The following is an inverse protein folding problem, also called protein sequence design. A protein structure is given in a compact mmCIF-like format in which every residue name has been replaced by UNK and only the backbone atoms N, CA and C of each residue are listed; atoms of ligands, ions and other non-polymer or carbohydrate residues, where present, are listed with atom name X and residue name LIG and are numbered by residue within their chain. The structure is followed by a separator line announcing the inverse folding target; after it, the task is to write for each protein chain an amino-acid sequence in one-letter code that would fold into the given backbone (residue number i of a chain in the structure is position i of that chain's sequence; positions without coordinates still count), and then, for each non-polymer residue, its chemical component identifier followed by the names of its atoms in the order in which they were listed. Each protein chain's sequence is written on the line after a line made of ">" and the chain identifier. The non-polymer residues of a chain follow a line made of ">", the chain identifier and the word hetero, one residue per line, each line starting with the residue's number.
data_IF_099894464711
#
_entry.id   IF_099894464711
#
_cell.length_a   1.000
_cell.length_b   1.000
_cell.length_c   1.000
_cell.angle_alpha   90.00
_cell.angle_beta   90.00
_cell.angle_gamma   90.00
#
_symmetry.space_group_name_H-M   'P 1'
#
loop_
_entity.id
_entity.type
_entity.pdbx_description
1 polymer ?
#
# COMPACT_ATOMS: atom_id res chain seq x y z
N UNK A 1 57.94 -14.33 4.10
CA UNK A 1 56.76 -15.27 3.50
C UNK A 1 55.79 -14.37 3.42
N UNK A 2 55.55 -13.68 2.87
CA UNK A 2 54.31 -12.37 3.15
C UNK A 2 52.95 -13.76 2.53
N UNK A 3 51.86 -14.09 3.34
CA UNK A 3 50.86 -14.34 3.29
C UNK A 3 49.58 -13.50 2.68
N UNK A 4 49.54 -13.77 1.12
CA UNK A 4 48.53 -12.74 0.59
C UNK A 4 47.07 -12.72 0.90
N UNK A 5 46.24 -11.76 1.19
CA UNK A 5 45.15 -11.49 1.37
C UNK A 5 44.56 -12.38 0.65
N UNK A 6 43.55 -13.18 1.24
CA UNK A 6 42.04 -14.22 0.77
C UNK A 6 41.18 -12.64 0.20
N UNK A 7 41.44 -13.59 -1.31
CA UNK A 7 40.09 -12.50 -2.29
C UNK A 7 38.68 -12.68 -1.75
N UNK A 8 37.96 -11.99 -1.27
CA UNK A 8 36.36 -12.14 -1.52
C UNK A 8 35.35 -12.74 -2.24
N UNK A 9 36.18 -13.16 -2.93
CA UNK A 9 35.04 -14.32 -3.90
C UNK A 9 34.97 -15.67 -3.87
N UNK A 10 35.37 -16.38 -3.07
CA UNK A 10 34.98 -17.68 -2.72
C UNK A 10 34.44 -17.95 -1.78
N UNK A 11 32.92 -17.15 -1.17
CA UNK A 11 31.69 -17.46 -0.18
C UNK A 11 31.36 -18.25 -1.41
N UNK A 12 30.74 -19.29 -1.12
CA UNK A 12 29.89 -19.91 -1.87
C UNK A 12 28.62 -19.39 -1.58
N UNK A 13 27.91 -18.77 -2.83
CA UNK A 13 26.13 -18.48 -2.75
C UNK A 13 25.56 -19.45 -2.04
N UNK A 14 25.15 -18.49 -0.76
CA UNK A 14 23.99 -19.18 0.42
C UNK A 14 23.12 -19.39 -0.72
N UNK A 15 23.29 -20.65 -0.99
CA UNK A 15 21.83 -21.51 -1.83
C UNK A 15 20.88 -21.61 -1.17
N UNK A 16 20.96 -21.50 0.67
CA UNK A 16 20.19 -21.83 1.59
C UNK A 16 19.05 -20.32 1.74
N UNK A 17 19.24 -19.34 1.33
CA UNK A 17 17.99 -18.53 1.06
C UNK A 17 16.75 -19.04 1.46
N UNK A 18 15.72 -19.17 2.53
CA UNK A 18 14.90 -19.62 2.88
C UNK A 18 13.89 -19.48 1.66
N UNK A 19 13.32 -20.69 0.64
CA UNK A 19 12.16 -20.45 -0.10
C UNK A 19 11.24 -19.92 0.83
N UNK A 20 10.62 -18.75 0.38
CA UNK A 20 9.53 -18.05 0.48
C UNK A 20 8.39 -19.05 1.00
N UNK A 21 7.90 -19.82 1.57
CA UNK A 21 7.07 -20.49 1.33
C UNK A 21 5.82 -19.98 1.63
N UNK A 22 5.29 -20.33 0.12
CA UNK A 22 3.97 -19.64 0.06
C UNK A 22 2.81 -20.03 0.76
N UNK A 23 2.74 -18.79 2.24
CA UNK A 23 1.65 -19.07 2.93
C UNK A 23 0.60 -19.83 2.99
N UNK A 24 0.08 -20.94 3.42
CA UNK A 24 -1.24 -21.69 3.27
C UNK A 24 -2.31 -20.48 3.13
N UNK A 25 -3.10 -20.76 2.06
CA UNK A 25 -4.54 -19.99 1.81
C UNK A 25 -5.05 -19.66 3.50
N UNK A 26 -4.79 -18.31 4.08
CA UNK A 26 -5.26 -18.11 5.65
C UNK A 26 -7.04 -18.20 5.64
N UNK A 27 -7.16 -18.97 6.78
CA UNK A 27 -8.29 -18.58 6.86
C UNK A 27 -9.02 -17.66 6.75
N UNK A 28 -8.83 -16.13 6.67
CA UNK A 28 -9.38 -15.15 5.94
C UNK A 28 -9.87 -15.54 4.52
N UNK A 29 -9.08 -15.73 3.70
CA UNK A 29 -9.43 -15.72 2.55
C UNK A 29 -10.55 -16.96 1.93
N UNK A 30 -10.49 -18.36 2.76
CA UNK A 30 -11.22 -19.21 2.87
C UNK A 30 -12.63 -18.79 2.92
N UNK A 31 -12.58 -17.75 4.33
CA UNK A 31 -13.84 -17.32 4.78
C UNK A 31 -14.21 -16.49 3.53
N UNK A 32 -13.50 -15.28 2.98
CA UNK A 32 -14.09 -14.47 1.67
C UNK A 32 -14.81 -15.45 1.29
N UNK A 33 -13.74 -16.51 0.19
CA UNK A 33 -14.26 -17.09 -0.75
C UNK A 33 -15.76 -17.87 -0.88
N UNK A 34 -15.76 -18.06 0.71
CA UNK A 34 -17.21 -18.43 0.74
C UNK A 34 -18.43 -17.78 0.95
N UNK A 35 -18.27 -16.56 1.63
CA UNK A 35 -19.53 -15.63 1.35
C UNK A 35 -19.30 -14.93 0.11
N UNK A 36 -18.24 -15.17 -0.93
CA UNK A 36 -18.71 -14.37 -2.35
C UNK A 36 -19.48 -16.01 -3.06
N UNK A 37 -19.24 -16.87 -3.05
CA UNK A 37 -19.64 -18.53 -3.24
C UNK A 37 -21.39 -18.43 -2.82
N UNK A 38 -21.48 -18.12 -1.27
CA UNK A 38 -22.78 -18.05 -1.29
C UNK A 38 -23.57 -16.80 -1.77
N UNK A 39 -22.77 -15.62 -1.77
CA UNK A 39 -23.68 -14.31 -2.48
C UNK A 39 -23.94 -14.73 -4.23
N UNK A 40 -23.13 -15.17 -5.01
CA UNK A 40 -23.01 -15.55 -5.93
C UNK A 40 -24.34 -16.38 -6.49
N UNK A 41 -24.67 -17.70 -5.43
CA UNK A 41 -25.70 -18.29 -5.53
C UNK A 41 -27.24 -18.59 -4.83
N UNK A 42 -26.93 -17.51 -4.48
CA UNK A 42 -28.39 -16.43 -3.79
C UNK A 42 -28.84 -15.56 -4.86
N UNK A 43 -27.89 -14.88 -5.32
CA UNK A 43 -28.25 -13.77 -6.60
C UNK A 43 -28.50 -14.71 -7.74
N UNK A 44 -28.07 -15.62 -8.23
CA UNK A 44 -28.39 -16.72 -9.00
C UNK A 44 -29.91 -17.77 -8.64
N UNK A 45 -29.84 -17.34 -7.66
CA UNK A 45 -31.72 -18.29 -7.12
C UNK A 45 -32.85 -17.30 -6.94
N UNK A 46 -32.56 -16.19 -7.00
CA UNK A 46 -33.03 -14.84 -7.18
C UNK A 46 -33.57 -14.45 -8.51
N UNK A 47 -32.16 -13.95 -9.17
CA UNK A 47 -32.15 -13.33 -10.87
C UNK A 47 -31.49 -14.06 -11.18
N UNK A 48 -31.46 -15.25 -11.56
CA UNK A 48 -31.21 -16.39 -12.74
C UNK A 48 -29.71 -16.00 -13.02
N UNK A 49 -29.50 -16.32 -13.72
CA UNK A 49 -28.01 -16.48 -14.78
C UNK A 49 -27.72 -14.56 -15.54
N UNK A 50 -28.85 -14.36 -15.27
CA UNK A 50 -28.92 -12.48 -15.79
C UNK A 50 -28.35 -11.78 -15.21
N UNK A 51 -28.57 -12.06 -13.29
CA UNK A 51 -28.74 -11.38 -12.42
C UNK A 51 -26.70 -11.59 -12.03
N UNK A 52 -26.41 -12.47 -12.49
CA UNK A 52 -24.98 -12.92 -12.14
C UNK A 52 -23.91 -12.12 -13.01
N UNK A 53 -24.60 -12.29 -14.36
CA UNK A 53 -23.53 -11.56 -15.44
C UNK A 53 -23.77 -9.62 -15.68
N UNK A 54 -25.09 -9.32 -15.11
CA UNK A 54 -24.82 -7.98 -15.02
C UNK A 54 -24.09 -7.61 -13.54
N UNK A 55 -23.61 -8.04 -12.58
CA UNK A 55 -23.21 -7.86 -11.57
C UNK A 55 -21.55 -7.98 -12.00
N UNK A 56 -21.58 -8.95 -12.68
CA UNK A 56 -19.92 -9.24 -13.13
C UNK A 56 -19.21 -8.36 -14.12
N UNK A 57 -20.78 -7.86 -15.00
CA UNK A 57 -19.75 -6.87 -16.01
C UNK A 57 -19.88 -5.55 -15.42
N UNK A 58 -21.28 -5.06 -14.62
CA UNK A 58 -20.60 -3.77 -13.20
C UNK A 58 -19.30 -3.93 -12.50
N UNK A 59 -19.46 -5.25 -12.12
CA UNK A 59 -17.92 -5.28 -11.24
C UNK A 59 -16.81 -4.65 -12.22
N UNK A 60 -16.79 -5.22 -13.02
CA UNK A 60 -15.74 -5.27 -14.24
C UNK A 60 -15.26 -3.67 -14.95
N UNK A 61 -16.53 -3.27 -15.10
CA UNK A 61 -16.65 -1.75 -15.32
C UNK A 61 -16.07 -0.72 -14.00
N UNK A 62 -16.30 -0.69 -12.85
CA UNK A 62 -15.54 -0.52 -11.60
C UNK A 62 -14.40 -0.83 -11.18
N UNK A 63 -14.01 -2.13 -11.57
CA UNK A 63 -12.40 -2.14 -12.09
C UNK A 63 -11.55 -1.32 -12.74
N UNK A 64 -12.22 -1.47 -14.06
CA UNK A 64 -11.23 -0.86 -14.99
C UNK A 64 -11.38 0.71 -14.44
N UNK A 65 -11.84 1.50 -14.04
CA UNK A 65 -12.10 2.82 -13.85
C UNK A 65 -11.35 2.67 -12.06
N UNK A 66 -11.21 1.52 -11.45
CA UNK A 66 -10.05 2.16 -10.56
C UNK A 66 -8.67 1.38 -10.59
N UNK A 67 -8.70 0.80 -11.63
CA UNK A 67 -7.14 0.28 -11.64
C UNK A 67 -6.14 1.50 -12.37
N UNK A 68 -6.38 2.48 -13.46
CA UNK A 68 -5.38 3.56 -13.25
C UNK A 68 -5.54 4.39 -12.68
N UNK A 69 -6.68 4.49 -11.53
CA UNK A 69 -6.37 5.65 -10.34
C UNK A 69 -5.30 4.90 -9.05
N UNK A 70 -5.45 3.28 -9.13
CA UNK A 70 -3.71 2.45 -8.40
C UNK A 70 -2.95 3.19 -8.99
N UNK A 71 -2.52 2.66 -10.38
CA UNK A 71 -1.68 3.13 -10.86
C UNK A 71 -0.86 4.31 -10.84
N UNK A 72 -2.00 5.15 -11.02
CA UNK A 72 -1.02 6.26 -10.57
C UNK A 72 -0.35 7.21 -9.30
N UNK A 73 -1.77 6.55 -8.27
CA UNK A 73 -1.12 6.24 -7.06
C UNK A 73 0.22 5.82 -6.69
N UNK A 74 0.27 4.46 -7.11
CA UNK A 74 1.32 3.54 -6.90
C UNK A 74 2.82 4.63 -7.87
N UNK A 75 2.30 5.33 -8.84
CA UNK A 75 3.49 5.65 -9.42
C UNK A 75 3.83 7.61 -9.10
N UNK A 76 3.09 7.64 -8.47
CA UNK A 76 3.18 8.96 -7.41
C UNK A 76 3.85 9.09 -6.12
N UNK A 77 3.55 8.05 -5.37
CA UNK A 77 4.33 7.22 -4.57
C UNK A 77 5.41 6.68 -4.50
N UNK A 78 5.99 5.76 -5.55
CA UNK A 78 7.41 5.62 -6.25
C UNK A 78 8.06 6.83 -6.82
N UNK A 79 7.29 7.93 -7.34
CA UNK A 79 8.11 9.24 -7.34
C UNK A 79 8.61 10.10 -6.20
N UNK A 80 7.23 10.12 -5.16
CA UNK A 80 7.73 10.58 -3.93
C UNK A 80 9.05 10.20 -3.51
N UNK A 81 8.66 8.80 -3.33
CA UNK A 81 10.44 8.18 -2.39
C UNK A 81 11.46 8.27 -3.30
N UNK A 82 11.44 8.42 -4.94
CA UNK A 82 12.65 8.78 -5.04
C UNK A 82 13.24 10.18 -5.13
N UNK A 83 12.43 10.98 -5.13
CA UNK A 83 12.68 12.43 -5.44
C UNK A 83 13.06 13.00 -3.24
N UNK A 84 12.23 12.58 -2.82
CA UNK A 84 12.63 12.88 -1.41
C UNK A 84 13.74 12.19 -0.85
N UNK A 85 14.68 13.69 -0.40
CA UNK A 85 15.98 13.12 -0.08
C UNK A 85 15.60 11.95 1.76
N UNK A 86 15.73 10.82 1.82
CA UNK A 86 15.93 9.86 3.17
C UNK A 86 16.37 10.83 3.92
N UNK A 87 17.60 11.62 4.19
CA UNK A 87 17.47 12.43 5.02
C UNK A 87 16.51 14.09 5.59
N UNK A 88 16.22 14.45 4.60
CA UNK A 88 15.24 15.65 4.99
C UNK A 88 14.02 15.03 5.56
N UNK A 89 13.34 13.80 4.94
CA UNK A 89 12.51 13.16 5.77
C UNK A 89 12.43 12.73 7.25
N UNK A 90 13.41 11.95 7.39
CA UNK A 90 13.86 11.22 8.40
C UNK A 90 14.07 12.53 9.55
N UNK A 91 14.65 13.60 9.22
CA UNK A 91 14.75 14.81 10.51
C UNK A 91 13.21 15.47 10.45
N UNK A 92 12.94 15.47 9.79
CA UNK A 92 10.94 15.79 9.53
C UNK A 92 10.42 15.64 10.25
N UNK A 93 9.91 13.92 9.73
CA UNK A 93 8.91 13.06 9.54
C UNK A 93 9.45 12.13 10.58
N UNK A 94 11.27 11.68 10.63
CA UNK A 94 11.52 10.62 10.88
C UNK A 94 11.45 10.38 13.16
N UNK A 95 11.61 9.47 13.16
CA UNK A 95 11.29 9.12 15.30
C UNK A 95 12.00 10.35 15.87
N UNK A 96 12.72 10.50 15.57
CA UNK A 96 13.07 11.71 16.12
C UNK A 96 12.59 13.23 16.47
N UNK A 97 11.58 13.31 15.40
CA UNK A 97 10.34 14.64 15.35
C UNK A 97 9.22 14.77 16.03
N UNK A 98 8.77 13.64 16.98
CA UNK A 98 8.07 13.94 17.76
C UNK A 98 6.77 14.44 17.20
N UNK A 99 6.41 15.28 18.05
CA UNK A 99 4.74 16.09 18.11
C UNK A 99 5.20 16.76 16.39
N UNK A 100 6.05 17.15 16.40
CA UNK A 100 6.38 18.16 15.11
C UNK A 100 5.89 17.23 13.75
N UNK A 101 6.56 16.06 13.49
CA UNK A 101 6.52 14.78 12.62
C UNK A 101 4.99 14.53 12.19
N UNK A 102 4.31 14.58 13.76
CA UNK A 102 2.72 14.03 13.76
C UNK A 102 2.23 15.08 12.86
N UNK A 103 2.74 17.28 13.46
CA UNK A 103 2.24 18.35 12.80
C UNK A 103 2.19 18.10 11.51
N UNK A 104 3.38 17.86 10.71
CA UNK A 104 3.78 17.73 9.55
C UNK A 104 2.94 16.71 8.74
N UNK A 105 2.65 14.99 9.08
CA UNK A 105 1.91 14.51 8.69
C UNK A 105 0.87 14.70 8.44
N UNK A 106 0.45 15.86 9.50
CA UNK A 106 -1.36 15.94 9.38
C UNK A 106 -1.98 16.93 8.24
N UNK A 107 -0.89 18.20 8.67
CA UNK A 107 -1.06 18.77 7.69
C UNK A 107 -0.60 18.49 5.95
N UNK A 108 0.20 17.88 6.12
CA UNK A 108 0.58 16.78 4.45
C UNK A 108 -0.86 15.86 4.23
N UNK A 109 -1.55 15.19 5.41
CA UNK A 109 -2.19 14.43 4.51
C UNK A 109 -3.73 15.05 4.44
N UNK A 110 -4.10 16.28 4.82
CA UNK A 110 -5.45 17.65 4.93
C UNK A 110 -5.57 18.00 3.55
N UNK A 111 -4.14 18.38 2.90
CA UNK A 111 -3.48 18.78 1.60
C UNK A 111 -3.74 18.28 0.60
N UNK A 112 -3.44 16.24 1.14
CA UNK A 112 -3.18 15.25 0.00
C UNK A 112 -4.64 15.44 -1.30
N UNK A 113 -4.90 15.31 -2.10
CA UNK A 113 -6.02 14.91 -2.64
C UNK A 113 -5.93 13.70 -3.60
N UNK A 114 -6.41 13.41 -3.72
CA UNK A 114 -7.13 12.20 -4.09
C UNK A 114 -8.24 11.03 -3.36
N UNK A 115 -8.68 9.79 -3.68
CA UNK A 115 -8.76 8.97 -2.80
C UNK A 115 -7.93 8.08 -2.12
N UNK A 116 -8.08 7.07 -1.94
CA UNK A 116 -7.42 5.75 -0.51
C UNK A 116 -6.30 5.30 -1.60
N UNK A 117 -6.60 5.05 -3.35
CA UNK A 117 -5.35 4.90 -4.16
C UNK A 117 -4.19 5.33 -4.11
N UNK A 118 -4.67 6.76 -3.59
CA UNK A 118 -3.50 7.34 -3.83
C UNK A 118 -2.76 7.85 -2.19
N UNK A 119 -3.56 8.16 -0.98
CA UNK A 119 -3.00 7.72 0.04
C UNK A 119 -2.34 7.09 0.69
N UNK A 120 -2.40 5.79 0.56
CA UNK A 120 -1.84 4.61 0.77
C UNK A 120 -0.71 4.41 0.36
N UNK A 121 -0.76 4.63 -1.04
CA UNK A 121 1.17 4.60 -1.60
C UNK A 121 1.52 5.59 -1.55
N UNK A 122 1.36 6.92 -0.99
CA UNK A 122 2.02 7.71 -0.28
C UNK A 122 2.69 7.56 1.01
N UNK A 123 1.45 7.05 1.72
CA UNK A 123 1.79 6.48 3.40
C UNK A 123 3.29 5.50 3.31
N UNK A 124 3.34 4.28 2.31
CA UNK A 124 3.89 3.71 1.84
C UNK A 124 5.49 4.05 1.58
N UNK A 125 5.37 4.87 0.70
CA UNK A 125 6.60 5.54 0.01
C UNK A 125 7.07 6.15 1.37
N UNK A 126 6.82 7.04 1.88
CA UNK A 126 7.10 7.87 3.02
C UNK A 126 7.96 7.09 4.33
N UNK A 127 7.19 6.14 4.51
CA UNK A 127 8.05 5.15 5.41
C UNK A 127 8.97 4.03 4.92
N UNK A 128 9.24 4.17 3.18
CA UNK A 128 10.12 3.50 2.96
C UNK A 128 11.50 4.33 2.63
N UNK A 129 11.00 5.72 3.10
CA UNK A 129 12.36 7.35 2.82
C UNK A 129 12.34 7.54 4.44
N UNK A 130 11.90 6.51 5.49
CA UNK A 130 12.66 7.17 6.61
C UNK A 130 11.67 7.61 7.36
N UNK A 131 10.45 7.77 6.76
CA UNK A 131 9.31 8.20 7.67
C UNK A 131 8.92 7.52 9.06
N UNK A 132 8.38 8.02 10.49
CA UNK A 132 8.43 7.86 10.76
C UNK A 132 6.90 7.08 11.14
N UNK A 133 6.29 5.80 11.74
CA UNK A 133 4.91 5.57 11.52
C UNK A 133 4.39 5.89 11.86
N UNK A 134 4.09 6.77 13.66
CA UNK A 134 3.28 7.68 13.95
C UNK A 134 3.02 8.78 13.08
N UNK A 135 3.63 9.64 12.47
CA UNK A 135 3.68 10.97 11.38
C UNK A 135 2.98 9.96 10.40
N UNK A 136 3.07 8.98 9.95
CA UNK A 136 2.48 8.47 8.69
C UNK A 136 0.95 7.93 8.92
N UNK A 137 1.01 7.51 10.17
CA UNK A 137 -0.67 7.39 10.67
C UNK A 137 -1.09 8.65 10.61
N UNK A 138 -0.83 9.84 11.24
CA UNK A 138 -1.78 11.19 11.20
C UNK A 138 -2.02 11.31 10.39
N UNK A 139 -1.01 11.19 8.93
CA UNK A 139 -1.12 11.88 7.64
C UNK A 139 -2.51 11.13 7.20
N UNK A 140 -2.64 9.70 6.90
CA UNK A 140 -3.54 8.46 6.71
C UNK A 140 -4.66 9.15 7.35
N UNK A 141 -4.81 8.88 9.12
CA UNK A 141 -5.92 9.61 9.78
C UNK A 141 -6.66 10.99 9.17
N UNK A 142 -5.59 12.28 9.00
CA UNK A 142 -5.71 13.70 8.62
C UNK A 142 -6.37 13.56 7.30
N UNK A 143 -5.79 13.04 6.24
CA UNK A 143 -6.54 12.36 4.96
C UNK A 143 -7.50 12.06 5.00
N UNK A 144 -7.95 11.16 6.15
CA UNK A 144 -9.67 10.48 6.17
C UNK A 144 -10.59 11.52 6.68
N UNK A 145 -10.10 12.27 7.79
CA UNK A 145 -11.21 13.37 8.25
C UNK A 145 -11.30 14.32 7.93
N UNK A 146 -10.66 15.05 7.56
CA UNK A 146 -10.30 16.43 6.95
C UNK A 146 -9.89 16.18 5.06
N UNK A 147 -9.75 15.44 4.55
CA UNK A 147 -9.30 15.28 3.12
C UNK A 147 -10.23 16.20 2.42
N UNK A 148 -9.73 17.46 1.42
CA UNK A 148 -10.43 18.28 0.34
C UNK A 148 -11.28 17.77 -0.44
N UNK A 149 -11.29 16.73 -1.02
CA UNK A 149 -12.34 16.04 -1.53
C UNK A 149 -13.65 15.61 -1.22
N UNK A 150 -13.86 15.89 0.48
CA UNK A 150 -15.10 15.02 1.23
C UNK A 150 -16.17 16.57 1.92
N UNK A 151 -15.64 17.88 1.47
CA UNK A 151 -15.91 19.24 2.01
C UNK A 151 -16.81 19.82 1.11
N UNK A 152 -16.67 19.04 -0.33
CA UNK A 152 -17.35 19.23 -1.05
C UNK A 152 -18.88 18.77 -1.79
#
# INVERSE_FOLDING_TARGET
>A
MAELPKDPVDDPIDSDAPRKKRKPIGWSMIFIAVLVAVSVVLVWRRDGVHGVTEILFSDLELFGGILPRVLAGCLLGAFIAEILPHEKVSRSLGPESGLKGLLIGTAFGAILPGGPFTAYPVAAALLTVGADFGATIAMVVSWTLIGYGRAI
#
